data_IF_659605427692
#
_entry.id   IF_659605427692
#
_cell.length_a   1.000
_cell.length_b   1.000
_cell.length_c   1.000
_cell.angle_alpha   90.00
_cell.angle_beta   90.00
_cell.angle_gamma   90.00
#
_symmetry.space_group_name_H-M   'P 1'
#
loop_
_entity.id
_entity.type
_entity.pdbx_description
1 polymer ?
#
# COMPACT_ATOMS: atom_id res chain seq x y z
N UNK A 1 -5.67 46.71 -7.97
CA UNK A 1 -4.25 47.31 -7.59
C UNK A 1 -4.29 48.02 -6.49
N UNK A 2 -3.49 47.57 -5.28
CA UNK A 2 -3.44 48.07 -3.94
C UNK A 2 -3.09 49.38 -4.43
N UNK A 3 -2.45 50.13 -5.07
CA UNK A 3 -2.38 51.11 -5.44
C UNK A 3 -3.35 52.29 -5.70
N UNK A 4 -4.30 51.79 -6.80
CA UNK A 4 -5.83 52.67 -7.14
C UNK A 4 -6.58 52.56 -5.66
N UNK A 5 -6.40 51.30 -4.74
CA UNK A 5 -6.89 51.99 -3.80
C UNK A 5 -6.91 52.36 -2.83
N UNK A 6 -4.84 52.41 -2.17
CA UNK A 6 -4.10 53.31 -1.49
C UNK A 6 -4.21 54.32 -1.39
N UNK A 7 -4.32 54.67 -2.95
CA UNK A 7 -4.26 56.13 -3.48
C UNK A 7 -5.02 56.74 -4.22
N UNK A 8 -6.64 56.38 -4.15
CA UNK A 8 -8.13 56.64 -4.58
C UNK A 8 -8.21 58.25 -4.80
N UNK A 9 -7.68 58.91 -4.35
CA UNK A 9 -7.34 60.32 -4.18
C UNK A 9 -7.02 61.22 -5.27
N UNK A 10 -5.72 60.51 -6.04
CA UNK A 10 -4.96 60.58 -7.07
C UNK A 10 -5.90 60.43 -8.35
N UNK A 11 -5.83 61.67 -9.37
CA UNK A 11 -7.01 61.67 -10.56
C UNK A 11 -6.48 60.87 -11.54
N UNK A 12 -4.90 60.52 -11.81
CA UNK A 12 -3.57 59.71 -12.55
C UNK A 12 -2.90 58.46 -11.93
N UNK A 13 -2.89 57.60 -12.34
CA UNK A 13 -1.60 56.49 -12.02
C UNK A 13 -1.27 56.23 -13.10
N UNK A 14 0.13 56.38 -13.27
CA UNK A 14 1.27 56.14 -13.89
C UNK A 14 1.57 54.35 -14.21
N UNK A 15 1.14 54.13 -15.47
CA UNK A 15 1.55 52.69 -16.10
C UNK A 15 2.92 52.94 -16.88
N UNK A 16 4.05 52.05 -16.35
CA UNK A 16 4.99 51.93 -17.50
C UNK A 16 4.84 50.53 -17.90
N UNK A 17 5.26 51.03 -19.62
CA UNK A 17 4.95 49.56 -20.70
C UNK A 17 6.46 49.83 -21.16
N UNK A 18 6.60 48.08 -21.25
CA UNK A 18 8.07 48.13 -21.91
C UNK A 18 7.56 46.82 -23.06
N UNK A 19 7.97 47.37 -23.95
CA UNK A 19 8.06 46.15 -25.36
C UNK A 19 9.00 45.37 -25.01
N UNK A 20 8.10 43.61 -25.38
CA UNK A 20 8.87 42.56 -25.20
C UNK A 20 9.30 42.08 -26.53
N UNK A 21 9.35 42.60 -27.78
CA UNK A 21 9.95 42.66 -28.81
C UNK A 21 9.78 43.43 -30.07
N UNK A 22 11.08 43.13 -30.92
CA UNK A 22 11.06 44.48 -32.16
C UNK A 22 9.86 43.98 -33.00
N UNK A 23 9.27 43.13 -33.12
CA UNK A 23 8.29 42.53 -34.09
C UNK A 23 6.97 42.34 -33.73
N UNK A 24 6.52 42.10 -32.35
CA UNK A 24 5.59 41.88 -31.35
C UNK A 24 4.58 43.27 -30.82
N UNK A 25 3.26 43.33 -30.70
CA UNK A 25 2.74 44.02 -30.68
C UNK A 25 2.60 43.97 -28.33
N UNK A 26 3.51 42.70 -28.34
CA UNK A 26 3.27 42.24 -26.47
C UNK A 26 4.09 43.29 -25.46
N UNK A 27 3.14 44.06 -24.80
CA UNK A 27 3.94 44.88 -24.03
C UNK A 27 3.74 44.21 -22.53
N UNK A 28 5.29 44.48 -21.79
CA UNK A 28 4.75 44.08 -20.47
C UNK A 28 4.38 45.38 -19.53
N UNK A 29 3.60 44.98 -18.76
CA UNK A 29 3.23 46.34 -18.07
C UNK A 29 3.48 45.99 -16.35
N UNK A 30 4.49 47.35 -16.13
CA UNK A 30 5.17 47.24 -15.10
C UNK A 30 4.54 46.96 -13.28
N UNK A 31 4.62 45.91 -13.21
CA UNK A 31 3.56 45.73 -11.61
C UNK A 31 2.53 45.08 -12.04
N UNK A 32 2.63 44.88 -13.32
CA UNK A 32 1.00 44.07 -13.66
C UNK A 32 1.09 42.64 -13.09
N UNK A 33 1.94 42.11 -13.09
CA UNK A 33 2.33 40.19 -12.23
C UNK A 33 2.19 40.75 -10.67
N UNK A 34 2.37 41.42 -9.94
CA UNK A 34 1.94 42.13 -8.85
C UNK A 34 0.67 42.31 -8.92
N UNK A 35 -0.02 42.52 -9.50
CA UNK A 35 -1.41 43.29 -9.66
C UNK A 35 -2.43 42.22 -9.53
N UNK A 36 -2.18 40.76 -10.28
CA UNK A 36 -3.33 39.96 -10.33
C UNK A 36 -3.59 39.67 -8.74
N UNK A 37 -4.89 39.39 -8.65
CA UNK A 37 -4.71 38.34 -7.55
C UNK A 37 -4.09 37.64 -6.89
N UNK A 38 -3.75 37.27 -5.69
CA UNK A 38 -2.67 36.48 -4.77
C UNK A 38 -3.09 34.90 -5.23
N UNK A 39 -3.77 34.36 -5.55
CA UNK A 39 -4.23 32.87 -5.80
C UNK A 39 -3.48 33.22 -6.94
N UNK A 40 -3.38 33.71 -8.45
CA UNK A 40 -3.16 33.62 -9.77
C UNK A 40 -1.24 33.58 -9.46
N UNK A 41 -0.91 34.79 -8.67
CA UNK A 41 0.82 34.96 -8.29
C UNK A 41 0.98 33.22 -7.75
N UNK A 42 0.63 32.56 -6.88
CA UNK A 42 0.78 31.80 -6.17
C UNK A 42 0.54 30.11 -6.64
N UNK A 43 -0.19 30.39 -7.68
CA UNK A 43 -0.23 29.19 -8.98
C UNK A 43 0.85 29.00 -9.55
N UNK A 44 0.95 30.88 -10.34
CA UNK A 44 2.62 30.93 -11.25
C UNK A 44 3.80 30.14 -10.50
N UNK A 45 3.68 30.42 -9.36
CA UNK A 45 5.16 30.66 -8.52
C UNK A 45 4.73 28.71 -8.83
N UNK A 46 3.98 28.13 -8.27
CA UNK A 46 3.89 26.44 -8.31
C UNK A 46 3.91 25.76 -9.35
N UNK A 47 3.93 26.56 -10.61
CA UNK A 47 4.04 25.90 -12.00
C UNK A 47 5.64 25.03 -12.30
N UNK A 48 6.41 25.66 -11.92
CA UNK A 48 7.76 24.37 -11.80
C UNK A 48 7.51 22.70 -11.60
N UNK A 49 6.57 22.76 -9.92
CA UNK A 49 6.69 21.66 -9.29
C UNK A 49 7.46 21.09 -8.67
N UNK A 50 8.43 21.89 -8.23
CA UNK A 50 9.73 21.80 -7.56
C UNK A 50 9.42 21.88 -6.28
N UNK A 51 10.09 21.54 -5.07
CA UNK A 51 9.73 21.47 -3.83
C UNK A 51 9.33 22.93 -3.48
N UNK A 52 11.20 23.82 -3.81
CA UNK A 52 10.87 25.09 -3.64
C UNK A 52 10.29 25.83 -3.99
N UNK A 53 9.48 25.59 -5.37
CA UNK A 53 8.30 26.12 -5.88
C UNK A 53 7.20 26.21 -5.06
N UNK A 54 6.78 24.88 -4.84
CA UNK A 54 5.45 24.69 -4.07
C UNK A 54 5.78 25.31 -2.70
N UNK A 55 6.77 24.94 -1.91
CA UNK A 55 6.98 26.07 -0.37
C UNK A 55 6.89 27.46 -0.97
N UNK A 56 7.05 28.29 -2.02
CA UNK A 56 7.05 29.46 -2.51
C UNK A 56 5.44 29.96 -2.70
N UNK A 57 5.18 29.23 -3.43
CA UNK A 57 3.44 29.58 -3.59
C UNK A 57 2.37 29.35 -2.21
N UNK A 58 3.01 28.24 -1.77
CA UNK A 58 2.19 27.91 -0.36
C UNK A 58 2.45 28.98 0.76
N UNK A 59 3.73 30.14 0.33
CA UNK A 59 4.11 31.37 1.13
C UNK A 59 3.33 31.90 0.32
N UNK A 60 3.02 32.30 -0.29
CA UNK A 60 2.49 33.15 -1.16
C UNK A 60 1.01 33.52 -0.95
N UNK A 61 0.54 32.17 -1.07
CA UNK A 61 -1.17 31.62 -0.73
C UNK A 61 -1.46 32.26 0.90
N UNK A 62 -0.33 31.55 1.62
CA UNK A 62 -0.77 32.60 3.31
C UNK A 62 -0.70 33.56 3.88
N UNK A 63 -0.69 34.52 2.70
CA UNK A 63 -0.63 36.06 2.86
C UNK A 63 -1.99 36.10 2.31
N UNK A 64 -3.12 35.65 2.02
CA UNK A 64 -4.28 35.88 1.57
C UNK A 64 -5.49 36.19 3.23
N UNK A 65 -5.53 37.48 3.62
CA UNK A 65 -5.80 37.96 4.82
C UNK A 65 -7.42 37.35 5.38
N UNK A 66 -7.29 36.88 6.31
CA UNK A 66 -9.24 36.44 6.88
C UNK A 66 -9.73 37.30 7.12
N UNK A 67 -10.40 37.09 5.80
CA UNK A 67 -11.66 38.28 5.62
C UNK A 67 -12.44 37.81 4.27
N UNK A 68 -11.84 37.36 3.54
CA UNK A 68 -12.14 37.52 1.88
C UNK A 68 -12.95 36.09 1.67
N UNK A 69 -13.59 36.26 0.52
CA UNK A 69 -13.97 35.16 -0.48
C UNK A 69 -13.26 34.11 -0.93
N UNK A 70 -12.11 34.49 -1.37
CA UNK A 70 -11.13 33.71 -1.64
C UNK A 70 -10.36 32.75 -0.82
N UNK A 71 -10.45 32.94 0.70
CA UNK A 71 -10.05 31.83 1.19
C UNK A 71 -10.19 30.69 1.43
N UNK A 72 -10.97 30.27 0.77
CA UNK A 72 -11.47 28.72 0.52
C UNK A 72 -10.75 28.16 -0.29
N UNK A 73 -10.35 29.18 -1.56
CA UNK A 73 -9.53 28.58 -2.67
C UNK A 73 -7.87 28.66 -2.35
N UNK A 74 -7.79 29.76 -1.71
CA UNK A 74 -6.16 29.42 -1.31
C UNK A 74 -5.76 28.60 0.04
N UNK A 75 -6.76 27.93 0.87
CA UNK A 75 -6.56 27.17 1.36
C UNK A 75 -6.56 25.11 0.61
N UNK A 76 -7.33 25.03 -0.33
CA UNK A 76 -7.49 24.28 -1.00
C UNK A 76 -6.08 23.76 -1.70
N UNK A 77 -5.02 25.07 -2.09
CA UNK A 77 -4.07 25.00 -2.75
C UNK A 77 -3.17 24.97 -1.75
N UNK A 78 -3.33 25.53 -1.38
CA UNK A 78 -2.01 25.18 0.16
C UNK A 78 -1.96 23.53 0.26
N UNK A 79 -3.17 22.72 0.97
CA UNK A 79 -3.34 21.52 0.97
C UNK A 79 -2.61 20.82 0.15
N UNK A 80 -3.10 21.17 -1.45
CA UNK A 80 -3.14 20.14 -2.43
C UNK A 80 -1.65 20.22 -3.17
N UNK A 81 -0.59 21.59 -2.38
CA UNK A 81 0.85 21.95 -2.73
C UNK A 81 1.52 20.96 -1.77
N UNK A 82 0.63 20.67 -0.49
CA UNK A 82 1.45 20.05 1.18
C UNK A 82 1.60 18.69 0.52
N UNK A 83 0.35 18.24 -0.25
CA UNK A 83 0.51 16.56 -0.95
C UNK A 83 1.32 16.42 -1.81
N UNK A 84 1.46 17.19 -3.00
CA UNK A 84 2.54 17.22 -3.88
C UNK A 84 4.00 17.24 -3.11
N UNK A 85 4.23 18.46 -2.44
CA UNK A 85 5.57 17.86 -1.82
C UNK A 85 5.65 16.32 -0.90
N UNK A 86 4.88 15.86 0.06
CA UNK A 86 4.92 14.74 0.01
C UNK A 86 5.46 13.63 -0.45
N UNK A 87 4.47 13.97 -1.93
CA UNK A 87 4.72 12.65 -2.74
C UNK A 87 6.03 12.72 -3.87
N UNK A 88 6.41 13.92 -4.23
CA UNK A 88 7.60 14.09 -4.36
C UNK A 88 8.65 13.52 -3.65
N UNK A 89 8.70 13.63 -1.91
CA UNK A 89 9.20 13.43 -0.81
C UNK A 89 9.56 11.79 -0.82
N UNK A 90 8.72 11.07 -0.91
CA UNK A 90 8.32 9.79 -0.80
C UNK A 90 8.69 9.35 -1.88
N UNK A 91 8.45 9.89 -3.12
CA UNK A 91 8.14 8.78 -4.71
C UNK A 91 9.85 8.12 -4.44
N UNK A 92 10.79 8.51 -3.97
CA UNK A 92 11.93 7.98 -4.49
C UNK A 92 11.90 6.24 -3.30
N UNK A 93 11.71 6.75 -2.61
CA UNK A 93 11.33 5.41 -1.60
C UNK A 93 10.41 4.49 -1.70
N UNK A 94 9.52 4.87 -2.80
CA UNK A 94 8.39 3.82 -3.66
C UNK A 94 9.02 3.20 -4.65
N UNK A 95 9.63 4.02 -5.31
CA UNK A 95 10.51 3.46 -6.41
C UNK A 95 12.15 2.53 -6.29
N UNK A 96 12.49 2.94 -5.01
CA UNK A 96 13.40 2.34 -4.38
C UNK A 96 12.90 0.79 -4.31
N UNK A 97 11.65 0.51 -3.50
CA UNK A 97 11.22 -0.39 -2.40
C UNK A 97 10.54 -1.43 -4.35
N UNK A 98 10.03 -0.92 -5.14
CA UNK A 98 9.51 -1.50 -6.09
C UNK A 98 10.94 -2.24 -6.86
N UNK A 99 11.90 -1.20 -6.77
CA UNK A 99 13.03 -1.90 -7.52
C UNK A 99 13.91 -3.16 -6.91
N UNK A 100 13.50 -3.15 -5.52
CA UNK A 100 13.92 -4.18 -4.55
C UNK A 100 12.96 -5.26 -5.21
N UNK A 101 11.85 -5.10 -4.69
CA UNK A 101 10.66 -6.46 -5.59
C UNK A 101 10.98 -7.11 -7.15
N UNK A 102 10.94 -6.17 -7.59
CA UNK A 102 11.82 -6.54 -8.96
C UNK A 102 13.05 -7.41 -9.00
N UNK A 103 13.87 -7.75 -8.35
CA UNK A 103 15.25 -8.23 -7.85
C UNK A 103 14.78 -9.70 -7.33
N UNK A 104 13.85 -9.68 -6.65
CA UNK A 104 12.89 -10.66 -5.70
C UNK A 104 13.68 -10.49 -4.50
N UNK A 105 14.03 -9.46 -3.96
CA UNK A 105 14.27 -9.44 -2.68
C UNK A 105 12.80 -8.50 -1.93
N UNK A 106 12.12 -9.07 -2.04
CA UNK A 106 10.82 -8.80 -1.47
C UNK A 106 10.70 -8.10 0.02
N UNK A 107 11.81 -9.13 0.96
CA UNK A 107 11.48 -8.78 2.25
C UNK A 107 12.44 -6.89 2.51
N UNK A 108 12.82 -7.14 1.66
CA UNK A 108 14.07 -5.80 1.25
C UNK A 108 12.68 -4.21 1.01
N UNK A 109 12.53 -4.64 -0.05
CA UNK A 109 10.79 -4.30 -0.89
C UNK A 109 10.20 -3.83 0.52
N UNK A 110 9.69 -4.73 1.26
CA UNK A 110 8.95 -4.27 2.28
C UNK A 110 9.10 -3.23 3.46
N UNK A 111 10.72 -3.71 3.82
CA UNK A 111 11.23 -2.95 4.80
C UNK A 111 11.41 -1.54 4.18
N UNK A 112 11.72 -1.29 3.36
CA UNK A 112 11.95 0.25 2.06
C UNK A 112 10.44 1.00 1.96
N UNK A 113 9.64 0.00 1.87
CA UNK A 113 8.08 0.90 1.67
C UNK A 113 7.50 1.23 3.25
N UNK A 114 7.94 0.46 4.18
CA UNK A 114 7.62 1.01 5.33
C UNK A 114 7.87 1.98 5.96
N UNK A 115 9.11 2.54 5.29
CA UNK A 115 9.47 4.09 6.09
C UNK A 115 8.42 5.35 5.29
N UNK A 116 7.26 4.99 4.60
CA UNK A 116 6.54 6.07 4.31
C UNK A 116 5.20 5.87 5.52
N UNK A 117 5.38 7.33 5.89
CA UNK A 117 4.49 6.89 7.52
C UNK A 117 2.75 6.90 6.81
N UNK A 118 2.22 7.04 7.68
CA UNK A 118 0.38 6.70 7.48
C UNK A 118 -0.05 7.38 7.50
N UNK A 119 -0.04 9.10 7.82
CA UNK A 119 -0.35 10.70 7.50
C UNK A 119 -0.10 10.82 6.36
N UNK A 120 0.90 10.13 5.03
CA UNK A 120 1.91 10.45 4.15
C UNK A 120 1.01 10.23 2.77
N UNK A 121 0.37 11.16 1.61
CA UNK A 121 0.04 10.95 -0.03
C UNK A 121 0.51 9.52 -0.25
N UNK A 122 1.41 8.88 -0.01
CA UNK A 122 1.58 7.79 -0.88
C UNK A 122 1.37 6.32 0.23
N UNK A 123 1.30 6.56 1.17
CA UNK A 123 0.78 5.44 2.30
C UNK A 123 0.09 4.59 1.74
N UNK A 124 -0.97 4.79 1.65
CA UNK A 124 -1.91 3.49 0.84
C UNK A 124 -1.77 2.89 -0.65
N UNK A 125 -0.70 3.70 -1.32
CA UNK A 125 -0.27 2.74 -2.36
C UNK A 125 1.19 1.60 -1.80
N UNK A 126 1.96 2.27 -0.99
CA UNK A 126 2.93 1.77 -0.31
C UNK A 126 2.21 0.50 0.98
N UNK A 127 1.15 0.39 1.26
CA UNK A 127 0.53 -0.49 2.22
C UNK A 127 -0.36 -1.74 1.25
N UNK A 128 -0.52 -1.22 -0.18
CA UNK A 128 -1.00 -1.82 -0.66
C UNK A 128 0.16 -3.54 -1.41
N UNK A 129 1.07 -2.23 -1.97
CA UNK A 129 2.30 -3.38 -2.10
C UNK A 129 3.23 -4.17 -1.51
N UNK A 130 2.75 -4.00 0.22
CA UNK A 130 3.16 -4.40 1.02
C UNK A 130 2.58 -5.59 1.26
N UNK A 131 1.24 -5.55 1.10
CA UNK A 131 -0.21 -6.90 0.99
C UNK A 131 0.53 -7.69 0.17
N UNK A 132 1.00 -7.43 -1.15
CA UNK A 132 0.98 -8.11 -2.38
C UNK A 132 2.32 -8.61 -1.94
N UNK A 133 3.59 -8.24 -1.87
CA UNK A 133 4.50 -9.09 -1.43
C UNK A 133 4.51 -9.67 -0.31
N UNK A 134 3.83 -9.51 0.66
CA UNK A 134 3.51 -10.89 1.91
C UNK A 134 2.89 -11.42 1.65
N UNK A 135 1.73 -11.86 0.54
CA UNK A 135 1.11 -12.30 0.10
C UNK A 135 1.84 -13.40 -1.04
N UNK A 136 2.77 -12.63 -1.50
CA UNK A 136 3.52 -13.56 -2.76
C UNK A 136 5.00 -14.26 -2.01
N UNK A 137 5.28 -14.04 -1.15
CA UNK A 137 6.14 -14.77 -0.13
C UNK A 137 5.28 -16.01 0.93
N UNK A 138 4.13 -15.62 1.25
CA UNK A 138 3.71 -16.59 1.66
C UNK A 138 3.36 -17.60 1.10
N UNK A 139 2.69 -17.29 -0.39
CA UNK A 139 2.27 -18.23 -1.21
C UNK A 139 3.81 -19.12 -1.86
N UNK A 140 5.11 -18.59 -1.99
CA UNK A 140 6.41 -19.04 -2.58
C UNK A 140 6.96 -20.26 -1.11
N UNK A 141 6.04 -19.79 -0.15
CA UNK A 141 6.81 -20.79 0.99
C UNK A 141 5.55 -21.84 1.12
N UNK A 142 4.60 -21.71 1.17
CA UNK A 142 3.48 -22.59 1.13
C UNK A 142 3.15 -23.67 0.38
N UNK A 143 3.19 -23.34 -0.60
CA UNK A 143 2.79 -24.18 -2.30
C UNK A 143 3.28 -25.13 -2.51
N UNK A 144 4.75 -25.56 -2.14
CA UNK A 144 5.28 -26.89 -1.66
C UNK A 144 4.61 -27.52 -0.94
N UNK A 145 4.69 -27.41 0.23
CA UNK A 145 3.66 -27.83 1.31
C UNK A 145 2.33 -28.18 0.39
N UNK A 146 1.31 -27.30 0.13
CA UNK A 146 0.25 -27.96 -0.67
C UNK A 146 0.58 -29.04 -1.67
N UNK A 147 1.42 -28.98 -2.51
CA UNK A 147 1.68 -29.70 -3.59
C UNK A 147 2.35 -31.05 -2.90
N UNK A 148 3.49 -31.05 -1.89
CA UNK A 148 3.40 -32.23 -1.50
C UNK A 148 2.25 -33.27 -0.63
N UNK A 149 1.44 -32.31 -0.79
CA UNK A 149 0.17 -32.56 0.36
C UNK A 149 -0.79 -33.38 -0.37
N UNK A 150 -1.01 -32.47 -1.79
CA UNK A 150 -1.59 -33.32 -2.70
C UNK A 150 -0.92 -34.41 -3.75
N UNK A 151 0.16 -34.88 -3.23
CA UNK A 151 0.83 -35.64 -4.34
C UNK A 151 0.99 -37.00 -2.93
N UNK A 152 0.91 -36.40 -2.15
CA UNK A 152 0.36 -37.69 -0.46
C UNK A 152 -1.06 -38.31 -0.96
N UNK A 153 -2.31 -36.91 -0.97
CA UNK A 153 -3.54 -37.84 -1.10
C UNK A 153 -3.43 -38.63 -2.78
N UNK A 154 -3.25 -38.16 -4.09
CA UNK A 154 -2.98 -38.96 -5.43
C UNK A 154 -2.89 -40.53 -4.55
N UNK A 155 -1.44 -39.95 -4.16
CA UNK A 155 -1.02 -42.22 -3.54
C UNK A 155 -1.75 -42.57 -2.59
N UNK A 156 -3.10 -42.52 -2.62
CA UNK A 156 -3.73 -42.67 -1.47
C UNK A 156 -3.43 -42.63 0.00
N UNK A 157 -2.65 -41.63 0.18
CA UNK A 157 -2.28 -41.73 1.63
C UNK A 157 -2.89 -40.47 2.35
N UNK A 158 -3.95 -40.39 2.03
CA UNK A 158 -5.09 -39.47 2.61
C UNK A 158 -4.95 -38.34 3.95
N UNK A 159 -4.31 -39.51 4.75
CA UNK A 159 -4.36 -38.87 6.83
C UNK A 159 -3.04 -38.18 6.37
N UNK A 160 -1.53 -38.69 5.77
CA UNK A 160 -0.69 -37.80 5.68
C UNK A 160 -0.99 -36.86 5.05
N UNK A 161 -1.40 -36.70 4.08
CA UNK A 161 -1.96 -35.37 3.17
C UNK A 161 -2.76 -34.20 3.89
N UNK A 162 -3.89 -35.03 4.48
CA UNK A 162 -4.44 -33.63 5.17
C UNK A 162 -3.36 -33.35 6.66
N UNK A 163 -2.90 -34.28 7.25
CA UNK A 163 -1.74 -33.76 8.39
C UNK A 163 -0.78 -32.52 7.61
N UNK A 164 -0.64 -33.18 6.59
CA UNK A 164 0.44 -31.67 5.77
C UNK A 164 -0.05 -30.85 5.25
N UNK A 165 -0.92 -31.08 4.51
CA UNK A 165 -2.04 -29.34 4.37
C UNK A 165 -2.54 -28.65 5.85
N UNK A 166 -2.44 -29.28 6.78
CA UNK A 166 -2.90 -28.76 7.86
C UNK A 166 -1.82 -27.73 8.47
N UNK A 167 -0.52 -28.27 7.80
CA UNK A 167 0.33 -26.77 8.59
C UNK A 167 0.39 -25.80 8.04
N UNK A 168 -0.70 -25.49 6.99
CA UNK A 168 -0.68 -23.85 6.41
C UNK A 168 -1.50 -23.37 7.34
N UNK A 169 -0.92 -22.42 8.07
CA UNK A 169 -1.83 -21.58 9.28
C UNK A 169 -3.20 -20.99 8.79
N UNK A 170 -3.82 -20.83 9.16
CA UNK A 170 -4.75 -19.71 9.31
C UNK A 170 -4.71 -18.23 8.93
N UNK A 171 -5.04 -17.34 8.17
CA UNK A 171 -4.74 -16.04 7.68
C UNK A 171 -3.78 -15.86 6.66
N UNK A 172 -3.47 -16.90 6.18
CA UNK A 172 -1.92 -17.32 4.95
C UNK A 172 -2.61 -17.44 3.74
N UNK A 173 -1.94 -16.65 2.80
CA UNK A 173 -2.64 -16.78 1.27
C UNK A 173 -3.48 -18.01 0.60
N UNK A 174 -2.38 -19.44 1.14
CA UNK A 174 -3.01 -20.56 0.51
C UNK A 174 -3.88 -21.42 1.63
N UNK A 175 -4.43 -20.54 2.47
CA UNK A 175 -5.35 -21.55 4.18
C UNK A 175 -6.30 -21.60 3.35
N UNK A 176 -7.12 -21.03 2.59
CA UNK A 176 -8.07 -21.48 2.09
C UNK A 176 -8.38 -22.26 0.62
N UNK A 177 -7.01 -22.80 0.24
CA UNK A 177 -7.10 -23.99 -0.86
C UNK A 177 -6.39 -24.98 0.36
N UNK A 178 -5.79 -25.06 1.31
CA UNK A 178 -5.37 -26.25 2.23
C UNK A 178 -6.64 -26.90 2.63
N UNK A 179 -7.50 -25.84 3.21
CA UNK A 179 -8.85 -26.13 4.19
C UNK A 179 -9.80 -26.33 2.82
N UNK A 180 -9.96 -26.71 1.69
CA UNK A 180 -10.56 -26.90 0.76
C UNK A 180 -10.36 -28.50 0.39
N UNK A 181 -8.84 -28.42 0.14
CA UNK A 181 -8.52 -29.72 -0.08
C UNK A 181 -8.38 -30.73 1.37
N UNK A 182 -8.48 -30.67 2.25
CA UNK A 182 -8.00 -31.18 3.34
C UNK A 182 -10.13 -31.87 3.41
N UNK A 183 -11.29 -30.83 3.18
CA UNK A 183 -12.19 -31.44 3.50
C UNK A 183 -12.29 -32.47 2.71
N UNK A 184 -12.30 -32.41 1.38
CA UNK A 184 -12.33 -33.29 0.21
C UNK A 184 -12.02 -34.70 0.64
N UNK A 185 -10.09 -34.78 1.10
CA UNK A 185 -10.08 -35.62 1.48
C UNK A 185 -10.55 -36.44 2.40
N UNK A 186 -10.71 -36.08 4.10
CA UNK A 186 -11.84 -36.56 4.60
C UNK A 186 -12.51 -37.13 4.35
N UNK A 187 -13.84 -36.40 3.47
CA UNK A 187 -14.33 -36.90 2.51
C UNK A 187 -14.46 -38.50 2.40
N UNK A 188 -13.56 -38.12 1.19
CA UNK A 188 -12.94 -39.60 0.56
C UNK A 188 -12.42 -40.65 1.49
N UNK A 189 -11.62 -40.27 2.42
CA UNK A 189 -10.95 -41.77 3.24
C UNK A 189 -12.12 -41.99 4.21
N UNK A 190 -13.34 -41.14 4.68
CA UNK A 190 -14.18 -41.13 5.44
C UNK A 190 -14.99 -42.11 4.46
N UNK A 191 -15.35 -42.20 3.04
CA UNK A 191 -16.54 -42.75 2.28
C UNK A 191 -15.61 -43.96 1.64
N UNK A 192 -14.22 -44.00 2.00
CA UNK A 192 -13.28 -45.63 1.88
C UNK A 192 -13.47 -46.05 2.92
N UNK A 193 -13.65 -46.07 4.22
CA UNK A 193 -14.03 -47.00 5.68
C UNK A 193 -15.33 -47.31 5.77
N UNK A 194 -16.15 -46.54 5.35
CA UNK A 194 -17.38 -46.66 5.14
C UNK A 194 -17.58 -48.08 4.33
N UNK A 195 -17.21 -47.86 3.17
CA UNK A 195 -17.06 -49.26 2.10
C UNK A 195 -16.84 -50.73 2.72
N UNK A 196 -15.61 -50.37 3.70
CA UNK A 196 -14.15 -51.38 4.21
C UNK A 196 -15.31 -52.02 5.08
N UNK A 197 -15.80 -51.03 5.88
CA UNK A 197 -16.88 -51.27 7.13
C UNK A 197 -18.49 -52.32 6.82
N UNK A 198 -18.74 -51.96 5.82
CA UNK A 198 -20.08 -52.61 5.07
C UNK A 198 -19.48 -54.00 4.77
N UNK A 199 -18.36 -54.09 4.02
CA UNK A 199 -17.49 -55.58 3.51
C UNK A 199 -17.24 -56.51 4.34
N UNK A 200 -17.41 -55.97 5.84
CA UNK A 200 -17.15 -56.63 6.97
C UNK A 200 -15.41 -56.92 7.71
N UNK A 201 -14.39 -56.39 7.01
CA UNK A 201 -12.68 -56.23 6.32
C UNK A 201 -12.34 -55.67 7.70
N UNK A 202 -13.32 -55.32 8.96
CA UNK A 202 -12.37 -54.07 10.08
C UNK A 202 -11.48 -54.78 11.07
N UNK A 203 -11.44 -56.49 11.04
CA UNK A 203 -10.68 -57.21 11.64
C UNK A 203 -9.18 -56.73 12.28
N UNK A 204 -8.62 -56.61 11.75
CA UNK A 204 -7.41 -56.64 11.33
C UNK A 204 -6.54 -55.05 11.58
N UNK A 205 -6.93 -53.92 10.74
CA UNK A 205 -6.47 -52.89 10.52
C UNK A 205 -6.83 -51.78 12.33
N UNK A 206 -6.85 -52.64 13.25
CA UNK A 206 -6.91 -51.81 14.64
C UNK A 206 -5.33 -50.96 15.24
N UNK A 207 -4.43 -51.82 14.59
CA UNK A 207 -3.35 -51.43 15.18
C UNK A 207 -1.93 -50.66 14.93
N UNK A 208 -2.80 -50.00 14.01
CA UNK A 208 -1.27 -48.84 13.65
C UNK A 208 -1.52 -47.57 14.05
N UNK A 209 -3.33 -47.19 13.72
CA UNK A 209 -3.32 -45.81 14.90
C UNK A 209 -3.43 -45.02 16.32
N UNK A 210 -3.04 -46.42 16.42
CA UNK A 210 -2.77 -46.03 18.27
C UNK A 210 -1.37 -46.19 19.04
N UNK A 211 -0.11 -45.89 18.22
CA UNK A 211 1.31 -46.05 18.08
C UNK A 211 1.83 -44.39 18.09
N UNK A 212 1.50 -43.28 17.86
CA UNK A 212 2.26 -42.28 18.14
C UNK A 212 1.40 -41.67 19.19
N UNK A 213 1.57 -41.29 20.41
CA UNK A 213 1.94 -40.02 21.32
C UNK A 213 0.61 -39.82 22.61
N UNK A 214 0.92 -40.47 23.19
CA UNK A 214 0.87 -39.47 24.51
C UNK A 214 1.50 -40.74 26.08
N UNK A 215 2.70 -40.07 26.78
CA UNK A 215 3.30 -40.71 27.69
C UNK A 215 2.33 -41.12 28.64
N UNK A 216 2.04 -41.97 28.94
CA UNK A 216 1.37 -42.37 30.91
C UNK A 216 2.75 -41.86 31.60
N UNK A 217 2.88 -40.97 32.43
CA UNK A 217 3.43 -41.12 33.79
C UNK A 217 2.71 -42.11 35.04
N UNK A 218 2.85 -42.99 35.20
CA UNK A 218 2.71 -43.88 36.14
C UNK A 218 3.26 -43.25 37.82
N UNK A 219 2.52 -42.86 38.65
CA UNK A 219 3.52 -43.00 39.71
C UNK A 219 3.75 -44.39 40.43
N UNK A 220 4.43 -45.05 41.19
CA UNK A 220 4.64 -46.20 42.30
C UNK A 220 6.00 -45.69 42.84
N UNK A 221 6.16 -46.25 43.57
CA UNK A 221 6.03 -45.43 45.27
C UNK A 221 7.25 -46.15 46.33
N UNK A 222 7.31 -45.40 47.56
CA UNK A 222 8.44 -46.15 48.44
C UNK A 222 9.51 -46.42 48.63
N UNK A 223 10.46 -46.13 49.38
CA UNK A 223 11.25 -46.16 50.22
C UNK A 223 11.36 -45.17 51.37
#
# INVERSE_FOLDING_TARGET
EDKVVRFADKTQHQLFVEPEGWRTVEVYLNGLSSSMPEEVQARALAQPGTIPALQSAIAQASQVQLGRALRVEAQTLIAEWQQEIQVIEDRPILEAAVALADQGNLQDAITEAQKIQPNRALHSRAQTLIQDWTTAIQVAEDQPILDKAKNLAYSGRLTAAINLASQIAPGRALYGEAKRAIALWKAERDYIWSIWEAEGRSGSARGEANRSGSPSSSSSDSE
#
